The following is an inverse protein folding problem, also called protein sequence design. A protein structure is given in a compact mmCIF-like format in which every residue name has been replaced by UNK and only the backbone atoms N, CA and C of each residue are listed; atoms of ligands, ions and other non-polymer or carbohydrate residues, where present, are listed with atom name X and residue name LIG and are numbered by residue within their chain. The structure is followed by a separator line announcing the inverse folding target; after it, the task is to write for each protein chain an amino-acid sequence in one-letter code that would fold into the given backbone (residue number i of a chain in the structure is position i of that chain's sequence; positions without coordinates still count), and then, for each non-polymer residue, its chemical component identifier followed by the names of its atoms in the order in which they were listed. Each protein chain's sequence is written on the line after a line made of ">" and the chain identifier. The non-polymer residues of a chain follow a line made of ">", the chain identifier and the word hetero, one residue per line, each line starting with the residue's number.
data_IF_577696582169
#
_entry.id   IF_577696582169
#
_cell.length_a   1.000
_cell.length_b   1.000
_cell.length_c   1.000
_cell.angle_alpha   90.00
_cell.angle_beta   90.00
_cell.angle_gamma   90.00
#
_symmetry.space_group_name_H-M   'P 1'
#
loop_
_entity.id
_entity.type
_entity.pdbx_description
1 polymer ?
#
# COMPACT_ATOMS: atom_id res chain seq x y z
N UNK A 1 10.64 -9.69 1.61
CA UNK A 1 10.28 -8.43 1.22
C UNK A 1 11.19 -7.12 1.39
N UNK A 2 11.57 -6.01 0.46
CA UNK A 2 12.14 -4.66 0.71
C UNK A 2 10.64 -4.18 1.02
N UNK A 3 11.25 -2.85 1.85
CA UNK A 3 10.36 -1.85 1.99
C UNK A 3 10.27 -0.45 1.59
N UNK A 4 10.15 0.05 0.43
CA UNK A 4 10.58 1.58 0.21
C UNK A 4 9.46 2.63 0.19
N UNK A 5 9.59 3.42 1.95
CA UNK A 5 8.58 4.66 1.51
C UNK A 5 9.57 5.52 1.34
N UNK A 6 8.83 6.38 0.56
CA UNK A 6 9.15 8.40 0.58
C UNK A 6 9.17 9.23 1.85
N UNK A 7 10.27 9.68 2.19
CA UNK A 7 9.97 10.73 3.00
C UNK A 7 8.52 11.39 2.64
N UNK A 8 7.97 11.73 2.55
CA UNK A 8 6.79 11.94 2.07
C UNK A 8 5.54 11.49 2.17
N UNK A 9 5.71 10.36 2.16
CA UNK A 9 4.88 8.76 2.42
C UNK A 9 5.14 8.88 3.95
N UNK A 10 6.03 8.57 4.68
CA UNK A 10 6.46 8.26 5.96
C UNK A 10 5.47 9.56 6.94
N UNK A 11 5.85 10.77 6.34
CA UNK A 11 5.24 12.27 7.25
C UNK A 11 3.76 11.90 6.93
N UNK A 12 3.18 11.65 5.63
CA UNK A 12 1.54 11.80 6.38
C UNK A 12 0.98 10.39 6.12
N UNK A 13 1.78 8.85 6.37
CA UNK A 13 1.53 8.58 7.47
C UNK A 13 1.21 8.77 8.92
N UNK A 14 2.47 9.45 9.40
CA UNK A 14 2.38 9.77 10.80
C UNK A 14 1.09 10.67 11.13
N UNK A 15 0.87 11.50 10.19
CA UNK A 15 0.08 12.44 10.43
C UNK A 15 -1.75 12.04 10.24
N UNK A 16 -1.49 10.43 10.12
CA UNK A 16 -2.77 9.67 9.96
C UNK A 16 -2.72 8.66 11.29
N UNK A 17 -1.67 8.65 12.23
CA UNK A 17 -1.95 8.11 13.07
C UNK A 17 -0.09 6.76 13.46
N UNK A 18 0.46 6.55 11.79
CA UNK A 18 1.38 6.24 12.24
C UNK A 18 1.20 4.67 11.37
N UNK A 19 -0.06 4.52 10.76
CA UNK A 19 -0.67 2.99 10.66
C UNK A 19 -0.65 3.07 9.26
N UNK A 20 -0.30 2.40 8.22
CA UNK A 20 -0.78 1.76 6.99
C UNK A 20 -1.12 -0.16 6.35
N UNK A 21 -2.26 -0.12 5.90
CA UNK A 21 -2.88 -1.34 5.71
C UNK A 21 -3.08 -0.85 4.12
N UNK A 22 -2.29 -2.27 3.53
CA UNK A 22 -2.28 -2.65 2.33
C UNK A 22 -2.99 -3.75 1.91
N UNK A 23 -3.50 -3.65 1.10
CA UNK A 23 -4.73 -5.10 0.10
C UNK A 23 -4.40 -4.88 -1.23
N UNK A 24 -5.13 -5.89 -1.78
CA UNK A 24 -5.26 -6.11 -2.85
C UNK A 24 -6.97 -5.88 -3.50
N UNK A 25 -7.04 -4.78 -4.37
CA UNK A 25 -8.19 -4.21 -4.91
C UNK A 25 -8.60 -4.58 -6.32
N UNK A 26 -9.59 -5.62 -6.58
CA UNK A 26 -10.14 -5.60 -8.65
C UNK A 26 -11.04 -4.57 -8.16
N UNK A 27 -10.39 -4.36 -9.50
CA UNK A 27 -11.15 -3.41 -10.51
C UNK A 27 -11.50 -3.82 -11.76
N UNK A 28 -12.96 -3.86 -12.28
CA UNK A 28 -13.03 -4.26 -13.51
C UNK A 28 -13.30 -3.28 -14.43
N UNK A 29 -12.62 -2.94 -15.55
CA UNK A 29 -13.28 -2.16 -16.71
C UNK A 29 -13.29 -2.57 -17.80
N UNK A 30 -13.36 -1.68 -19.16
CA UNK A 30 -14.17 -2.26 -20.55
C UNK A 30 -13.12 -3.16 -21.22
N UNK A 31 -11.89 -3.20 -20.60
CA UNK A 31 -11.03 -4.28 -21.17
C UNK A 31 -10.40 -5.67 -20.27
N UNK A 32 -11.02 -5.45 -19.04
CA UNK A 32 -10.42 -6.89 -17.97
C UNK A 32 -10.80 -6.40 -16.76
N UNK A 33 -10.09 -7.16 -15.90
CA UNK A 33 -10.09 -7.11 -14.35
C UNK A 33 -8.74 -6.49 -14.24
N UNK A 34 -8.31 -5.46 -13.70
CA UNK A 34 -7.11 -5.01 -12.93
C UNK A 34 -7.02 -5.40 -11.55
N UNK A 35 -5.89 -5.86 -10.71
CA UNK A 35 -5.41 -5.63 -9.72
C UNK A 35 -5.01 -4.66 -9.11
N UNK A 36 -5.02 -3.60 -8.01
CA UNK A 36 -4.26 -3.05 -8.09
C UNK A 36 -3.79 -2.93 -6.45
N UNK A 37 -2.86 -2.22 -5.55
CA UNK A 37 -2.84 -2.38 -4.15
C UNK A 37 -3.63 -0.86 -3.58
N UNK A 38 -4.90 -1.04 -2.84
CA UNK A 38 -5.00 0.03 -2.14
C UNK A 38 -4.75 0.23 -0.67
N UNK A 39 -4.77 0.96 -0.05
CA UNK A 39 -4.46 1.55 1.18
C UNK A 39 -4.85 2.46 2.05
N UNK A 40 -5.28 2.53 3.46
CA UNK A 40 -5.53 2.83 4.60
C UNK A 40 -4.95 3.28 5.37
N UNK A 41 -5.58 4.05 6.53
CA UNK A 41 -4.81 4.83 7.50
C UNK A 41 -5.87 3.91 8.85
N UNK A 42 -6.98 3.44 7.94
CA UNK A 42 -7.82 2.10 9.33
C UNK A 42 -7.77 0.47 9.06
N UNK A 43 -7.47 0.18 9.52
CA UNK A 43 -8.12 -1.98 9.22
C UNK A 43 -9.65 -1.76 8.08
N UNK A 44 -9.68 -2.34 7.73
CA UNK A 44 -10.39 -3.20 7.10
C UNK A 44 -10.84 -4.42 7.86
N UNK A 45 -12.26 -5.43 7.51
CA UNK A 45 -12.65 -6.51 8.04
C UNK A 45 -12.16 -7.78 7.21
N UNK A 46 -10.25 -7.87 7.53
CA UNK A 46 -9.19 -7.86 6.88
C UNK A 46 -8.07 -8.99 7.76
N UNK A 47 -8.02 -10.27 7.24
CA UNK A 47 -7.06 -10.46 8.42
C UNK A 47 -5.29 -9.66 7.54
N UNK A 48 -4.51 -9.18 8.68
CA UNK A 48 -3.78 -8.26 8.20
C UNK A 48 -2.17 -9.14 9.03
N UNK A 49 -1.07 -9.50 8.40
CA UNK A 49 0.23 -9.28 8.80
C UNK A 49 1.50 -8.05 9.34
N UNK A 50 1.75 -7.42 10.27
CA UNK A 50 2.91 -6.60 10.09
C UNK A 50 3.80 -7.28 9.36
N UNK A 51 4.04 -5.93 8.68
CA UNK A 51 5.91 -5.91 7.91
C UNK A 51 6.64 -4.80 8.49
N UNK A 52 7.39 -5.33 8.87
CA UNK A 52 8.79 -4.19 9.08
C UNK A 52 9.15 -3.03 7.97
N UNK A 53 8.70 -1.68 8.30
CA UNK A 53 8.81 -0.86 7.60
C UNK A 53 9.48 0.53 8.42
N UNK A 54 10.82 0.95 7.43
CA UNK A 54 11.16 1.98 8.51
C UNK A 54 10.48 3.23 8.72
N UNK A 55 10.03 3.79 10.15
CA UNK A 55 9.24 5.17 9.55
C UNK A 55 8.17 5.07 9.95
N UNK A 56 7.14 3.86 9.59
CA UNK A 56 5.65 3.69 9.57
C UNK A 56 5.35 1.95 9.75
N UNK A 57 4.10 1.99 10.39
CA UNK A 57 3.93 0.39 10.99
C UNK A 57 2.87 0.07 9.85
N UNK A 58 3.24 -0.68 8.86
CA UNK A 58 3.04 -1.09 7.38
C UNK A 58 2.18 -3.06 7.84
N UNK A 59 0.89 -2.86 7.34
CA UNK A 59 0.38 -3.92 7.30
C UNK A 59 0.00 -4.51 6.47
N UNK A 60 0.21 -5.88 5.87
CA UNK A 60 -0.38 -6.31 4.54
C UNK A 60 -1.54 -7.27 5.02
N UNK A 61 -2.12 -7.18 3.78
CA UNK A 61 -3.15 -8.26 3.81
C UNK A 61 -2.59 -9.86 3.81
N UNK A 62 -3.26 -10.53 4.62
CA UNK A 62 -2.13 -11.83 4.64
C UNK A 62 -2.50 -12.72 3.44
N UNK A 63 -3.75 -12.48 2.91
CA UNK A 63 -3.97 -13.21 0.99
C UNK A 63 -2.86 -12.48 0.44
N UNK A 64 -2.20 -11.79 0.39
CA UNK A 64 -1.56 -11.45 -0.78
C UNK A 64 -0.44 -12.25 -0.17
N UNK A 65 0.54 -11.97 -1.94
CA UNK A 65 1.91 -12.87 -1.63
C UNK A 65 2.92 -11.90 -1.18
N UNK A 66 4.13 -12.13 -1.26
CA UNK A 66 5.27 -11.48 -1.10
C UNK A 66 5.68 -10.98 -2.30
N UNK A 67 6.26 -9.42 -2.76
CA UNK A 67 6.42 -8.93 -3.32
C UNK A 67 8.24 -9.21 -3.22
N UNK A 68 9.43 -8.95 -3.87
CA UNK A 68 10.54 -9.05 -3.95
C UNK A 68 10.51 -7.77 -3.75
N UNK A 69 10.03 -6.30 -3.94
CA UNK A 69 10.21 -5.10 -3.32
C UNK A 69 8.90 -4.49 -3.35
N UNK A 70 8.30 -3.90 -2.10
CA UNK A 70 7.04 -2.90 -2.07
C UNK A 70 7.27 -0.99 -1.58
N UNK A 71 7.22 -0.82 -2.84
CA UNK A 71 7.27 0.75 -3.16
C UNK A 71 5.73 1.22 -2.49
N UNK A 72 6.18 2.61 -1.34
CA UNK A 72 5.54 3.44 -0.95
C UNK A 72 5.38 5.09 -1.08
N UNK A 73 4.32 5.74 -1.79
CA UNK A 73 4.98 6.89 -1.80
C UNK A 73 3.82 7.80 -2.23
N UNK A 74 3.77 8.86 -1.28
CA UNK A 74 2.72 9.95 -1.48
C UNK A 74 2.57 10.75 -2.60
N UNK A 75 1.37 10.44 -3.68
CA UNK A 75 0.93 11.34 -4.82
C UNK A 75 -0.21 12.47 -4.37
N UNK A 76 -0.66 12.90 -5.52
CA UNK A 76 -1.59 13.88 -5.34
C UNK A 76 -1.47 15.26 -5.50
N UNK A 77 -1.92 16.22 -6.01
CA UNK A 77 -1.20 17.70 -5.47
C UNK A 77 -2.55 18.71 -4.48
N UNK A 78 -3.95 18.52 -4.65
CA UNK A 78 -4.04 18.99 -3.35
C UNK A 78 -4.99 18.06 -2.15
N UNK A 79 -5.42 16.81 -2.69
CA UNK A 79 -5.19 15.98 -1.00
C UNK A 79 -3.99 14.89 -1.80
N UNK A 80 -3.15 14.87 -0.71
CA UNK A 80 -1.99 13.73 -0.35
C UNK A 80 -2.77 12.43 -0.44
N UNK A 81 -2.53 11.48 -1.45
CA UNK A 81 -2.60 10.03 -0.64
C UNK A 81 -1.35 9.04 -1.27
N UNK A 82 -1.65 8.19 0.11
CA UNK A 82 -0.41 6.66 0.22
C UNK A 82 -0.83 6.23 -1.29
N UNK A 83 0.06 5.70 -1.81
CA UNK A 83 -0.01 4.58 -2.35
C UNK A 83 1.28 3.57 -2.45
N UNK A 84 0.48 2.01 -2.86
CA UNK A 84 1.39 1.40 -3.20
C UNK A 84 1.59 0.75 -4.36
N UNK A 85 3.28 0.04 -4.40
CA UNK A 85 2.99 -0.54 -5.97
C UNK A 85 4.13 -1.52 -5.44
N UNK A 86 4.11 -2.94 -6.22
CA UNK A 86 5.12 -4.21 -5.95
C UNK A 86 5.52 -4.05 -7.01
N UNK A 87 6.95 -4.25 -6.88
CA UNK A 87 8.03 -4.25 -7.97
C UNK A 87 8.30 -3.12 -9.29
N UNK A 88 7.36 -1.72 -8.77
CA UNK A 88 7.72 -0.67 -9.47
C UNK A 88 6.02 -0.95 -10.37
N UNK A 89 5.43 -1.83 -10.01
CA UNK A 89 4.06 -2.22 -11.04
C UNK A 89 3.01 -1.92 -10.19
N UNK A 90 1.69 -1.34 -11.24
CA UNK A 90 0.29 -1.99 -10.71
C UNK A 90 0.46 -3.18 -10.99
N UNK A 91 -0.13 -4.09 -9.86
CA UNK A 91 -0.16 -5.65 -9.48
C UNK A 91 -1.04 -6.24 -10.74
N UNK A 92 0.02 -6.42 -11.46
CA UNK A 92 -1.03 -7.76 -12.57
C UNK A 92 -0.92 -9.34 -11.57
N UNK A 93 -2.08 -10.11 -12.17
CA UNK A 93 -2.16 -10.94 -11.96
C UNK A 93 -2.63 -11.96 -12.97
#
# INVERSE_FOLDING_TARGET
>A
MRVKASPEAIGLVQEQGGKLYVWAKRSRCCHGSLTFLETSSEPGERPFRRVDADGIELYLDERLGEPEELVVEAKGRRRKHVHAYWDGCAYVV
#
